data_IF_358059458095
#
_entry.id   IF_358059458095
#
_cell.length_a   1.000
_cell.length_b   1.000
_cell.length_c   1.000
_cell.angle_alpha   90.00
_cell.angle_beta   90.00
_cell.angle_gamma   90.00
#
_symmetry.space_group_name_H-M   'P 1'
#
loop_
_entity.id
_entity.type
_entity.pdbx_description
1 polymer ?
#
# COMPACT_ATOMS: atom_id res chain seq x y z
N UNK A 1 17.40 -25.13 40.65
CA UNK A 1 16.78 -24.09 40.98
C UNK A 1 16.28 -23.00 39.50
N UNK A 2 15.15 -23.14 38.86
CA UNK A 2 14.88 -22.93 37.71
C UNK A 2 13.86 -21.19 37.92
N UNK A 3 15.10 -20.56 36.97
CA UNK A 3 15.02 -19.28 36.88
C UNK A 3 13.68 -19.73 35.62
N UNK A 4 12.14 -19.22 36.46
CA UNK A 4 10.67 -19.29 35.65
C UNK A 4 10.98 -18.00 34.70
N UNK A 5 11.65 -17.67 33.75
CA UNK A 5 11.36 -16.55 32.50
C UNK A 5 10.04 -16.00 32.71
N UNK A 6 9.90 -15.11 33.48
CA UNK A 6 8.20 -14.49 33.05
C UNK A 6 7.60 -14.12 32.14
N UNK A 7 7.12 -15.17 31.38
CA UNK A 7 6.60 -14.90 29.94
C UNK A 7 6.04 -13.64 29.99
N UNK A 8 6.17 -13.49 28.60
CA UNK A 8 6.00 -12.21 28.02
C UNK A 8 4.37 -11.70 27.81
N UNK A 9 3.96 -10.51 28.49
CA UNK A 9 2.69 -10.53 28.46
C UNK A 9 2.36 -9.15 27.98
N UNK A 10 1.05 -8.84 27.03
CA UNK A 10 0.88 -8.07 26.37
C UNK A 10 0.41 -6.79 26.97
N UNK A 11 0.56 -5.44 26.92
CA UNK A 11 -0.40 -4.76 28.05
C UNK A 11 -2.04 -4.66 27.71
N UNK A 12 -2.94 -4.99 28.87
CA UNK A 12 -3.88 -4.86 28.82
C UNK A 12 -4.81 -4.04 29.36
N UNK A 13 -6.24 -3.56 28.12
CA UNK A 13 -6.85 -2.78 28.71
C UNK A 13 -8.36 -3.26 28.90
N UNK A 14 -8.78 -2.50 29.97
CA UNK A 14 -10.58 -3.41 30.45
C UNK A 14 -10.87 -2.16 30.39
N UNK A 15 -12.14 -2.24 29.17
CA UNK A 15 -13.44 -0.86 29.00
C UNK A 15 -13.02 0.30 29.16
N UNK A 16 -11.69 0.74 28.35
CA UNK A 16 -11.55 1.62 28.47
C UNK A 16 -12.31 3.37 27.78
N UNK A 17 -12.46 3.88 28.57
CA UNK A 17 -13.16 5.34 28.00
C UNK A 17 -12.89 5.75 26.85
N UNK A 18 -13.68 6.22 25.58
CA UNK A 18 -13.43 6.64 24.45
C UNK A 18 -12.81 8.09 24.84
N UNK A 19 -12.81 8.44 25.86
CA UNK A 19 -11.63 9.70 26.29
C UNK A 19 -10.10 9.27 25.89
N UNK A 20 -9.94 8.18 26.37
CA UNK A 20 -8.62 7.28 26.42
C UNK A 20 -7.96 6.89 25.27
N UNK A 21 -9.17 6.35 24.28
CA UNK A 21 -8.63 5.44 23.01
C UNK A 21 -7.88 6.21 22.34
N UNK A 22 -8.02 7.99 22.30
CA UNK A 22 -6.55 8.55 21.70
C UNK A 22 -5.27 8.25 21.90
N UNK A 23 -5.28 7.92 22.96
CA UNK A 23 -3.79 7.23 23.28
C UNK A 23 -3.52 6.11 23.16
N UNK A 24 -4.48 5.31 23.06
CA UNK A 24 -4.77 3.53 22.65
C UNK A 24 -4.28 3.32 21.40
N UNK A 25 -5.00 4.54 20.48
CA UNK A 25 -4.69 4.34 19.05
C UNK A 25 -3.15 4.47 18.40
N UNK A 26 -2.57 5.30 19.21
CA UNK A 26 -1.47 5.88 18.43
C UNK A 26 -0.30 5.06 18.60
N UNK A 27 0.68 5.03 17.23
CA UNK A 27 1.19 4.15 16.56
C UNK A 27 2.64 4.50 16.99
N UNK A 28 3.81 3.50 17.05
CA UNK A 28 5.05 3.95 17.00
C UNK A 28 5.57 4.80 16.21
N UNK A 29 5.46 5.99 15.55
CA UNK A 29 5.37 6.46 14.36
C UNK A 29 6.62 7.73 14.81
N UNK A 30 7.48 8.13 14.11
CA UNK A 30 8.35 9.11 14.23
C UNK A 30 7.51 10.77 13.36
N UNK A 31 7.35 12.16 13.54
CA UNK A 31 6.83 13.15 13.26
C UNK A 31 7.59 13.22 11.87
N UNK A 32 7.18 13.24 10.39
CA UNK A 32 7.67 13.37 9.40
C UNK A 32 8.51 14.54 9.64
N UNK A 33 8.94 15.82 10.30
CA UNK A 33 9.47 16.77 10.43
C UNK A 33 11.26 16.16 10.74
N UNK A 34 11.35 15.22 11.03
CA UNK A 34 12.42 15.01 12.02
C UNK A 34 13.41 14.34 10.40
N UNK A 35 12.75 14.12 9.42
CA UNK A 35 13.51 13.83 8.52
C UNK A 35 13.09 14.59 7.18
N UNK A 36 12.75 15.96 7.26
CA UNK A 36 12.31 16.79 6.25
C UNK A 36 14.27 17.42 5.74
N UNK A 37 14.58 17.62 6.37
CA UNK A 37 15.75 18.42 6.31
C UNK A 37 16.43 17.41 5.22
N UNK A 38 16.97 16.22 5.80
CA UNK A 38 17.83 15.16 5.26
C UNK A 38 17.25 14.74 3.60
N UNK A 39 15.83 14.51 3.56
CA UNK A 39 14.88 14.44 2.39
C UNK A 39 15.23 15.86 1.47
N UNK A 40 15.26 16.63 1.51
CA UNK A 40 15.10 17.69 1.11
C UNK A 40 16.86 18.03 0.48
N UNK A 41 17.66 18.04 1.21
CA UNK A 41 19.31 18.09 0.92
C UNK A 41 19.05 16.86 -0.42
N UNK A 42 18.80 15.59 -0.32
CA UNK A 42 19.10 14.46 -0.89
C UNK A 42 18.21 14.84 -1.96
N UNK A 43 17.06 15.16 -2.07
CA UNK A 43 16.08 15.79 -3.79
C UNK A 43 16.45 17.04 -4.47
N UNK A 44 16.95 17.66 -3.65
CA UNK A 44 18.11 18.91 -4.34
C UNK A 44 19.16 18.28 -4.97
N UNK A 45 19.83 17.34 -4.17
CA UNK A 45 21.32 16.96 -4.63
C UNK A 45 21.07 15.99 -6.19
N UNK A 46 19.85 15.31 -5.91
CA UNK A 46 19.30 14.45 -6.83
C UNK A 46 19.28 15.04 -8.23
N UNK A 47 18.19 16.23 -8.18
CA UNK A 47 17.81 16.70 -9.26
C UNK A 47 19.00 17.77 -9.94
N UNK A 48 19.92 18.29 -9.22
CA UNK A 48 21.25 19.00 -10.04
C UNK A 48 22.29 18.12 -10.18
N UNK A 49 22.32 17.04 -9.75
CA UNK A 49 23.83 16.10 -9.95
C UNK A 49 23.26 14.84 -10.78
N UNK A 50 22.32 14.56 -10.78
CA UNK A 50 21.61 12.81 -11.49
C UNK A 50 22.42 11.76 -10.75
N UNK A 51 22.90 10.91 -11.78
CA UNK A 51 23.37 9.55 -11.28
C UNK A 51 25.27 10.19 -11.07
N UNK A 52 26.04 11.28 -10.42
CA UNK A 52 26.70 11.45 -9.98
C UNK A 52 26.22 11.44 -8.45
N UNK A 53 24.84 12.14 -7.96
CA UNK A 53 24.54 12.18 -6.26
C UNK A 53 24.40 10.76 -6.04
N UNK A 54 23.36 10.19 -7.05
CA UNK A 54 23.36 8.51 -6.54
C UNK A 54 24.28 7.87 -6.34
N UNK A 55 25.50 7.54 -7.30
CA UNK A 55 26.96 6.92 -6.76
C UNK A 55 27.57 7.37 -5.61
N UNK A 56 27.18 8.59 -5.16
CA UNK A 56 27.77 9.32 -3.59
C UNK A 56 27.34 8.48 -2.91
N UNK A 57 25.66 9.00 -3.10
CA UNK A 57 24.61 8.18 -1.74
C UNK A 57 25.07 6.54 -2.04
N UNK A 58 24.98 5.89 -2.84
CA UNK A 58 25.00 4.46 -2.95
C UNK A 58 26.44 3.86 -1.77
N UNK A 59 27.57 4.57 -1.76
CA UNK A 59 28.75 4.63 -1.64
C UNK A 59 28.48 5.37 -0.14
N UNK A 60 28.01 5.93 0.44
CA UNK A 60 27.78 6.25 1.95
C UNK A 60 26.30 5.27 2.41
N UNK A 61 25.02 5.33 1.71
CA UNK A 61 24.20 4.51 2.39
C UNK A 61 24.61 3.11 2.40
N UNK A 62 24.21 2.54 1.54
CA UNK A 62 24.81 1.24 1.09
C UNK A 62 25.61 0.85 1.04
N UNK A 63 27.12 1.46 1.53
CA UNK A 63 28.65 1.08 1.79
C UNK A 63 29.10 -0.10 0.26
N UNK A 64 28.75 0.63 -0.78
CA UNK A 64 29.12 -0.72 -2.49
C UNK A 64 29.27 0.59 -2.84
N UNK A 65 30.40 0.15 -3.72
CA UNK A 65 30.42 1.11 -5.59
C UNK A 65 30.00 0.49 -5.88
N UNK A 66 28.96 1.33 -6.65
CA UNK A 66 28.35 0.47 -8.12
C UNK A 66 29.36 1.65 -9.40
N UNK A 67 28.98 0.56 -10.24
CA UNK A 67 30.07 0.94 -11.43
C UNK A 67 28.52 0.82 -12.40
N UNK A 68 27.30 0.47 -11.97
CA UNK A 68 25.73 0.41 -12.94
C UNK A 68 24.96 0.43 -12.23
N UNK A 69 23.95 1.15 -12.50
CA UNK A 69 23.03 1.26 -11.67
C UNK A 69 21.58 0.18 -12.44
N UNK A 70 21.42 -0.28 -13.74
CA UNK A 70 21.16 -1.28 -14.39
C UNK A 70 21.44 -2.48 -14.01
N UNK A 71 20.33 -3.52 -13.72
CA UNK A 71 20.74 -5.02 -13.85
C UNK A 71 20.26 -5.35 -14.96
N UNK A 72 21.56 -6.11 -15.61
CA UNK A 72 21.38 -6.85 -17.09
C UNK A 72 21.16 -8.19 -17.16
N UNK A 73 20.46 -8.59 -18.48
CA UNK A 73 19.89 -9.38 -18.89
C UNK A 73 20.95 -10.56 -18.13
N UNK A 74 22.09 -11.19 -17.91
CA UNK A 74 22.73 -12.21 -17.45
C UNK A 74 22.47 -12.36 -15.98
N UNK A 75 22.83 -11.10 -14.89
CA UNK A 75 22.00 -11.60 -13.96
C UNK A 75 20.83 -11.74 -13.85
N UNK A 76 19.65 -11.38 -14.80
CA UNK A 76 18.29 -11.72 -14.56
C UNK A 76 17.98 -13.32 -14.69
N UNK A 77 19.18 -13.93 -16.45
CA UNK A 77 19.02 -15.07 -16.56
C UNK A 77 19.63 -16.09 -15.83
N UNK A 78 20.92 -15.71 -15.34
CA UNK A 78 21.53 -16.20 -13.65
C UNK A 78 20.83 -16.63 -12.58
N UNK A 79 20.09 -15.48 -12.38
CA UNK A 79 18.95 -15.85 -10.90
C UNK A 79 17.32 -16.62 -11.06
N UNK A 80 17.27 -16.50 -12.83
CA UNK A 80 16.17 -17.32 -13.02
C UNK A 80 16.69 -19.21 -12.93
N UNK A 81 18.07 -19.36 -13.14
CA UNK A 81 18.81 -20.42 -12.90
C UNK A 81 18.58 -20.54 -11.53
N UNK A 82 19.29 -20.10 -10.50
CA UNK A 82 19.11 -20.46 -8.89
C UNK A 82 17.93 -20.69 -8.74
N UNK A 83 16.95 -19.87 -9.06
CA UNK A 83 15.79 -20.56 -7.74
C UNK A 83 15.66 -21.65 -8.07
N UNK A 84 15.09 -22.24 -7.22
CA UNK A 84 14.38 -24.00 -6.85
C UNK A 84 12.92 -23.87 -7.63
N UNK A 85 12.93 -24.84 -8.19
CA UNK A 85 11.67 -25.37 -9.01
C UNK A 85 10.62 -24.99 -7.88
N UNK A 86 10.32 -25.51 -6.68
CA UNK A 86 9.83 -25.54 -6.07
C UNK A 86 8.92 -24.24 -5.44
N UNK A 87 10.15 -23.66 -5.38
CA UNK A 87 9.66 -21.73 -5.28
C UNK A 87 9.76 -20.88 -6.29
N UNK A 88 10.16 -21.62 -7.56
CA UNK A 88 9.08 -21.21 -8.93
C UNK A 88 7.73 -21.25 -9.07
N UNK A 89 7.51 -22.62 -8.78
CA UNK A 89 5.88 -22.91 -8.83
C UNK A 89 5.37 -22.32 -7.38
N UNK A 90 5.64 -21.66 -6.51
CA UNK A 90 4.98 -21.23 -5.59
C UNK A 90 4.64 -19.65 -6.05
N UNK A 91 5.82 -19.31 -6.40
CA UNK A 91 5.69 -17.51 -6.71
C UNK A 91 5.08 -17.21 -8.10
N UNK A 92 4.71 -18.55 -9.07
CA UNK A 92 3.57 -18.57 -10.11
C UNK A 92 2.32 -18.65 -9.86
N UNK A 93 1.55 -19.57 -8.93
CA UNK A 93 0.96 -19.69 -7.77
C UNK A 93 0.18 -18.77 -7.56
N UNK A 94 0.77 -17.86 -6.29
CA UNK A 94 0.58 -16.27 -5.55
C UNK A 94 0.25 -15.80 -7.01
N UNK A 95 1.35 -15.63 -7.92
CA UNK A 95 0.82 -14.52 -9.10
C UNK A 95 -0.46 -14.68 -9.77
N UNK A 96 -0.86 -16.09 -10.14
CA UNK A 96 -2.03 -16.26 -10.84
C UNK A 96 -3.34 -16.09 -10.09
N UNK A 97 -3.49 -16.31 -8.70
CA UNK A 97 -4.15 -15.72 -7.70
C UNK A 97 -4.53 -14.55 -7.75
N UNK A 98 -3.44 -13.62 -7.63
CA UNK A 98 -3.31 -12.45 -7.67
C UNK A 98 -3.73 -11.65 -9.14
N UNK A 99 -3.07 -12.22 -10.18
CA UNK A 99 -3.72 -11.58 -11.55
C UNK A 99 -5.14 -12.32 -11.27
N UNK A 100 -5.88 -13.54 -10.71
CA UNK A 100 -7.35 -13.42 -10.84
C UNK A 100 -8.29 -12.43 -10.22
N UNK A 101 -7.97 -12.10 -9.15
CA UNK A 101 -8.44 -11.27 -8.38
C UNK A 101 -8.82 -10.14 -8.98
N UNK A 102 -7.09 -9.17 -9.33
CA UNK A 102 -7.34 -7.92 -9.84
C UNK A 102 -8.03 -7.75 -11.50
N UNK A 103 -7.96 -8.85 -11.93
CA UNK A 103 -8.55 -8.94 -13.24
C UNK A 103 -10.25 -8.88 -12.96
N UNK A 104 -10.57 -9.05 -12.33
CA UNK A 104 -11.72 -9.14 -11.89
C UNK A 104 -12.38 -8.08 -11.56
N UNK A 105 -11.23 -6.75 -10.99
CA UNK A 105 -12.12 -5.46 -10.62
C UNK A 105 -11.88 -4.40 -11.53
N UNK A 106 -11.79 -5.24 -13.10
CA UNK A 106 -11.65 -4.60 -14.40
C UNK A 106 -13.67 -4.16 -14.51
N UNK A 107 -13.85 -2.53 -14.34
CA UNK A 107 -14.71 -2.28 -14.39
C UNK A 107 -15.49 -2.20 -15.90
N UNK A 108 -16.53 -2.00 -15.81
CA UNK A 108 -17.00 -1.63 -17.16
C UNK A 108 -17.44 -0.01 -17.42
N UNK A 109 -17.42 0.73 -19.01
CA UNK A 109 -17.19 2.04 -19.28
C UNK A 109 -18.88 2.00 -18.74
N UNK A 110 -18.87 3.23 -17.99
CA UNK A 110 -19.79 3.95 -17.38
C UNK A 110 -20.45 4.95 -18.68
N UNK A 111 -21.26 5.07 -19.34
CA UNK A 111 -22.33 6.40 -20.28
C UNK A 111 -23.22 6.05 -19.96
N UNK A 112 -23.39 7.60 -20.41
CA UNK A 112 -25.48 8.16 -19.77
C UNK A 112 -25.59 9.21 -20.49
N UNK A 113 -26.71 9.55 -20.73
CA UNK A 113 -27.44 10.26 -21.83
C UNK A 113 -28.33 10.98 -20.74
N UNK A 114 -27.44 11.93 -20.43
CA UNK A 114 -27.64 12.93 -18.88
C UNK A 114 -29.22 13.68 -19.05
N UNK A 115 -29.18 13.77 -21.10
CA UNK A 115 -30.79 14.32 -21.24
C UNK A 115 -30.43 14.16 -22.41
N UNK A 116 -31.82 14.66 -23.19
CA UNK A 116 -31.79 14.03 -25.03
C UNK A 116 -30.35 14.63 -26.15
N UNK A 117 -29.89 14.49 -26.40
CA UNK A 117 -28.12 15.17 -27.66
C UNK A 117 -27.36 15.08 -26.63
N UNK A 118 -27.31 14.93 -25.15
CA UNK A 118 -26.08 15.14 -24.56
C UNK A 118 -25.81 13.78 -23.57
N UNK A 119 -24.39 13.01 -24.19
CA UNK A 119 -23.92 11.74 -23.91
C UNK A 119 -22.60 12.25 -22.78
N UNK A 120 -22.13 11.45 -21.62
CA UNK A 120 -21.46 11.63 -20.88
C UNK A 120 -20.93 9.97 -20.75
N UNK A 121 -19.56 10.23 -20.97
CA UNK A 121 -18.84 8.80 -20.31
C UNK A 121 -17.67 9.14 -19.73
N UNK A 122 -17.18 7.53 -19.01
CA UNK A 122 -15.82 7.63 -18.44
C UNK A 122 -15.05 6.46 -18.84
N UNK A 123 -14.12 6.97 -18.97
CA UNK A 123 -12.56 5.68 -19.17
C UNK A 123 -11.69 5.63 -18.17
N UNK A 124 -11.20 4.32 -18.36
CA UNK A 124 -10.18 4.00 -17.34
C UNK A 124 -8.92 3.71 -18.11
N UNK A 125 -7.78 5.00 -18.32
CA UNK A 125 -6.57 4.27 -18.88
C UNK A 125 -5.64 4.25 -17.86
N UNK A 126 -4.85 3.70 -18.53
CA UNK A 126 -3.14 2.89 -17.48
C UNK A 126 -3.07 4.69 -17.63
N UNK A 127 -1.97 4.97 -15.91
CA UNK A 127 -0.83 5.78 -15.79
C UNK A 127 0.40 5.11 -16.83
N UNK A 128 0.92 5.78 -17.64
CA UNK A 128 2.03 5.07 -18.41
C UNK A 128 3.17 5.08 -17.64
N UNK A 129 3.84 5.31 -16.78
CA UNK A 129 5.04 5.59 -16.54
C UNK A 129 4.91 5.66 -14.80
N UNK A 130 5.17 3.71 -14.31
CA UNK A 130 5.38 4.50 -12.77
C UNK A 130 6.60 3.46 -12.37
N UNK A 131 6.86 3.63 -10.86
CA UNK A 131 7.85 2.94 -10.29
C UNK A 131 7.65 2.49 -9.25
N UNK A 132 8.24 1.23 -9.07
CA UNK A 132 8.03 0.22 -8.04
C UNK A 132 9.40 0.32 -7.24
N UNK A 133 8.87 0.69 -5.88
CA UNK A 133 10.06 0.41 -4.92
C UNK A 133 9.93 -0.33 -4.11
N UNK A 134 11.05 -1.37 -4.44
CA UNK A 134 10.83 -3.01 -3.09
C UNK A 134 12.23 -2.63 -2.57
N UNK A 135 11.54 -2.59 -0.84
CA UNK A 135 12.66 -2.73 0.17
C UNK A 135 13.22 -3.87 -0.10
N UNK A 136 14.74 -4.04 -0.03
CA UNK A 136 15.42 -4.86 0.81
C UNK A 136 16.44 -4.77 1.91
N UNK A 137 16.17 -5.44 3.10
CA UNK A 137 16.76 -5.06 3.99
C UNK A 137 16.70 -6.60 4.57
N UNK A 138 16.36 -6.64 6.22
CA UNK A 138 16.51 -8.49 6.51
C UNK A 138 15.58 -9.38 5.95
N UNK A 139 14.70 -8.82 4.81
CA UNK A 139 14.35 -10.16 3.78
C UNK A 139 14.35 -8.83 2.64
N UNK A 140 13.86 -10.19 1.70
CA UNK A 140 13.78 -9.88 0.21
C UNK A 140 12.66 -9.99 -0.24
N UNK A 141 11.33 -8.73 -0.39
CA UNK A 141 10.69 -8.45 -0.08
C UNK A 141 9.95 -8.84 -1.73
N UNK A 142 10.21 -10.06 -2.40
CA UNK A 142 9.71 -10.41 -3.38
C UNK A 142 8.38 -10.43 -3.80
N UNK A 143 7.35 -10.68 -2.43
CA UNK A 143 5.59 -10.76 -2.78
C UNK A 143 5.28 -9.52 -3.44
N UNK A 144 6.20 -8.42 -2.66
CA UNK A 144 5.43 -6.51 -2.90
C UNK A 144 5.87 -6.64 -4.51
N UNK A 145 6.90 -7.54 -5.57
CA UNK A 145 6.42 -7.16 -6.75
C UNK A 145 5.11 -7.93 -7.19
N UNK A 146 4.87 -8.93 -6.66
CA UNK A 146 3.91 -9.76 -7.52
C UNK A 146 2.68 -8.71 -7.18
N UNK A 147 2.33 -7.96 -5.80
CA UNK A 147 1.74 -7.29 -5.83
C UNK A 147 1.35 -5.40 -6.41
N UNK A 148 2.23 -5.33 -6.68
CA UNK A 148 2.49 -3.85 -7.48
C UNK A 148 2.20 -4.41 -8.71
N UNK A 149 3.35 -5.13 -9.26
CA UNK A 149 3.32 -5.64 -10.87
C UNK A 149 2.56 -6.12 -11.61
N UNK A 150 2.14 -6.98 -10.79
CA UNK A 150 0.54 -7.45 -11.61
C UNK A 150 -0.05 -6.83 -11.91
N UNK A 151 -1.09 -5.83 -10.59
CA UNK A 151 -1.88 -4.79 -11.21
C UNK A 151 -1.54 -4.20 -12.15
N UNK A 152 -0.64 -3.53 -12.07
CA UNK A 152 0.36 -2.43 -12.85
C UNK A 152 -0.23 -2.90 -14.64
N UNK A 153 0.75 -4.48 -14.65
CA UNK A 153 0.37 -5.13 -16.31
C UNK A 153 -1.04 -5.25 -16.08
N UNK A 154 -1.83 -5.68 -15.51
CA UNK A 154 -3.30 -5.75 -16.00
C UNK A 154 -4.08 -4.80 -16.44
N UNK A 155 -3.23 -3.29 -15.85
CA UNK A 155 -3.97 -2.09 -15.90
C UNK A 155 -3.79 -1.73 -17.25
N UNK A 156 -2.32 -1.88 -17.93
CA UNK A 156 -1.97 -1.94 -19.25
C UNK A 156 -0.43 -0.38 -18.90
N UNK A 157 0.00 -0.09 -17.77
CA UNK A 157 0.77 0.57 -17.77
C UNK A 157 2.37 0.31 -18.45
N UNK A 158 2.74 1.12 -19.15
CA UNK A 158 3.47 1.32 -20.70
C UNK A 158 5.01 0.98 -20.13
N UNK A 159 5.36 1.38 -19.12
CA UNK A 159 6.75 1.42 -18.49
C UNK A 159 6.48 1.30 -16.91
N UNK A 160 6.88 0.52 -16.37
CA UNK A 160 7.06 -0.27 -15.28
C UNK A 160 8.57 -0.08 -15.06
N UNK A 161 9.47 0.70 -13.95
CA UNK A 161 10.57 0.70 -13.74
C UNK A 161 10.59 0.03 -12.60
N UNK A 162 12.02 -0.43 -11.48
CA UNK A 162 12.05 -1.50 -10.28
C UNK A 162 13.27 -0.96 -10.23
N UNK A 163 13.17 0.06 -8.82
CA UNK A 163 14.21 0.18 -7.80
C UNK A 163 14.10 -0.61 -6.75
N UNK A 164 16.00 -0.91 -6.22
CA UNK A 164 15.93 -2.11 -5.00
C UNK A 164 17.15 -1.93 -4.26
N UNK A 165 16.78 -1.45 -3.23
CA UNK A 165 18.80 -1.42 -2.56
C UNK A 165 19.65 -2.99 -3.09
N UNK A 166 20.51 -2.82 -3.24
CA UNK A 166 21.55 -4.10 -3.60
C UNK A 166 22.23 -4.21 -1.77
N UNK A 167 22.33 -5.60 -1.98
CA UNK A 167 22.82 -6.17 -0.67
C UNK A 167 24.75 -5.54 -1.09
N UNK A 168 24.99 -6.05 0.29
CA UNK A 168 26.89 -6.13 -0.09
C UNK A 168 27.09 -6.54 -0.60
N UNK A 169 27.15 -7.20 -1.89
CA UNK A 169 27.76 -7.50 -2.58
C UNK A 169 27.44 -6.41 -3.76
N UNK A 170 26.58 -5.88 -4.14
CA UNK A 170 25.97 -5.20 -5.25
C UNK A 170 25.50 -5.61 -5.64
N UNK A 171 24.43 -6.71 -5.48
CA UNK A 171 23.48 -7.59 -6.07
C UNK A 171 22.13 -7.45 -5.39
N UNK A 172 21.02 -7.60 -6.36
CA UNK A 172 20.09 -8.14 -6.19
C UNK A 172 20.03 -9.13 -5.70
N UNK A 173 18.74 -9.54 -4.92
CA UNK A 173 18.30 -10.89 -4.46
C UNK A 173 18.08 -11.91 -5.85
N UNK A 174 18.21 -12.59 -6.14
CA UNK A 174 17.70 -13.96 -7.23
C UNK A 174 16.16 -13.62 -6.96
N UNK A 175 15.40 -13.50 -6.02
CA UNK A 175 14.13 -14.13 -5.67
C UNK A 175 13.18 -12.37 -6.46
N UNK A 176 14.06 -11.53 -6.05
CA UNK A 176 13.47 -10.60 -6.64
C UNK A 176 13.12 -10.27 -7.70
N UNK A 177 14.82 -10.62 -8.77
CA UNK A 177 15.11 -10.40 -9.99
C UNK A 177 14.20 -11.67 -11.25
N UNK A 178 13.87 -13.01 -10.58
CA UNK A 178 12.59 -13.77 -10.80
C UNK A 178 11.42 -13.44 -10.95
N UNK A 179 11.26 -12.72 -9.52
CA UNK A 179 9.84 -12.47 -9.50
C UNK A 179 9.31 -11.06 -10.77
N UNK A 180 10.66 -10.14 -10.50
CA UNK A 180 10.07 -9.18 -11.44
C UNK A 180 10.41 -9.49 -12.89
N UNK A 181 11.14 -10.36 -13.78
CA UNK A 181 11.23 -10.85 -14.92
C UNK A 181 9.94 -11.66 -14.87
N UNK A 182 9.41 -12.75 -14.37
CA UNK A 182 8.17 -13.41 -14.22
C UNK A 182 6.86 -12.41 -14.57
N UNK A 183 6.91 -10.98 -13.71
CA UNK A 183 5.87 -9.81 -14.28
C UNK A 183 6.31 -9.33 -15.51
N UNK A 184 7.30 -9.33 -15.86
CA UNK A 184 7.40 -8.66 -17.46
C UNK A 184 7.89 -7.61 -17.24
N UNK A 185 8.81 -7.23 -16.14
CA UNK A 185 9.47 -5.69 -15.37
C UNK A 185 10.96 -6.70 -15.40
N UNK A 186 12.21 -5.64 -16.79
CA UNK A 186 12.88 -5.83 -17.50
C UNK A 186 13.90 -4.77 -16.96
N UNK A 187 13.27 -3.39 -17.12
CA UNK A 187 14.07 -1.97 -16.21
C UNK A 187 14.22 -2.13 -14.59
N UNK A 188 15.29 -2.80 -13.90
CA UNK A 188 15.71 -2.88 -12.75
C UNK A 188 16.45 -2.06 -12.70
N UNK A 189 16.69 -1.61 -10.94
CA UNK A 189 17.99 -0.65 -10.91
C UNK A 189 18.22 -0.82 -9.48
N UNK A 190 19.62 -0.99 -9.64
CA UNK A 190 20.28 -1.36 -7.60
C UNK A 190 20.74 -0.21 -7.00
N UNK A 191 19.36 0.46 -6.56
CA UNK A 191 19.18 1.36 -5.97
C UNK A 191 18.60 1.79 -4.43
N UNK A 192 18.51 2.16 -3.52
CA UNK A 192 17.43 1.88 -2.65
C UNK A 192 16.96 3.44 -1.87
N UNK A 193 16.39 3.61 -0.62
CA UNK A 193 16.58 4.59 -0.03
C UNK A 193 15.80 6.12 -0.92
N UNK A 194 15.97 7.08 -0.01
CA UNK A 194 15.49 8.30 -0.41
C UNK A 194 15.87 9.10 -1.89
N UNK A 195 16.88 8.37 -1.62
CA UNK A 195 17.66 8.50 -3.65
C UNK A 195 17.14 8.21 -4.95
N UNK A 196 16.34 7.01 -4.66
CA UNK A 196 16.17 5.94 -5.66
C UNK A 196 14.44 7.07 -5.25
N UNK A 197 14.09 7.36 -4.80
CA UNK A 197 12.84 7.87 -4.99
C UNK A 197 12.59 9.43 -5.41
N UNK A 198 13.67 9.67 -5.22
CA UNK A 198 14.25 11.28 -5.87
C UNK A 198 14.08 11.15 -7.09
N UNK A 199 15.53 9.79 -7.89
CA UNK A 199 15.78 9.58 -8.90
C UNK A 199 14.42 9.02 -9.73
N UNK A 200 13.40 8.95 -9.36
CA UNK A 200 12.35 8.13 -9.72
C UNK A 200 11.54 9.39 -10.32
N UNK A 201 11.74 10.83 -9.20
CA UNK A 201 10.96 11.86 -9.09
C UNK A 201 11.46 12.66 -10.31
N UNK A 202 12.75 12.81 -10.86
CA UNK A 202 13.36 13.77 -11.19
C UNK A 202 13.71 13.19 -12.65
N UNK A 203 14.08 12.03 -13.15
CA UNK A 203 14.72 11.42 -13.74
C UNK A 203 16.43 11.56 -13.70
N UNK A 204 17.13 10.44 -14.25
CA UNK A 204 18.75 10.86 -14.02
C UNK A 204 19.45 10.10 -15.64
N UNK A 205 20.15 10.46 -15.52
CA UNK A 205 20.94 9.71 -16.83
C UNK A 205 20.42 8.17 -16.70
N UNK A 206 20.56 7.34 -16.06
CA UNK A 206 20.00 5.55 -16.23
C UNK A 206 18.82 5.81 -15.63
N UNK A 207 17.88 6.59 -14.82
CA UNK A 207 16.73 5.97 -13.90
C UNK A 207 15.63 7.30 -14.67
N UNK A 208 15.01 6.49 -15.63
CA UNK A 208 14.11 7.18 -16.35
C UNK A 208 12.63 7.85 -14.81
N UNK A 209 12.32 9.25 -15.56
CA UNK A 209 11.15 9.50 -14.55
C UNK A 209 9.75 8.75 -14.73
N UNK A 210 9.38 9.03 -13.50
CA UNK A 210 7.89 8.32 -13.69
C UNK A 210 6.62 9.01 -13.01
N UNK A 211 5.32 8.85 -12.88
CA UNK A 211 4.60 9.66 -12.89
C UNK A 211 3.93 9.47 -11.68
N UNK A 212 3.99 7.92 -11.25
CA UNK A 212 4.10 7.89 -9.72
C UNK A 212 4.42 6.62 -9.44
N UNK A 213 4.94 6.87 -8.01
CA UNK A 213 5.74 6.05 -7.16
C UNK A 213 4.91 4.44 -6.37
N UNK A 214 4.91 3.38 -6.45
CA UNK A 214 4.79 2.15 -5.34
C UNK A 214 5.67 1.46 -4.48
N UNK A 215 4.84 1.39 -3.42
CA UNK A 215 5.88 0.31 -2.88
C UNK A 215 6.29 1.15 -1.41
N UNK A 216 6.06 -0.15 -0.34
CA UNK A 216 6.34 0.19 1.04
C UNK A 216 7.61 0.28 1.09
N UNK A 217 8.32 0.86 2.33
CA UNK A 217 9.38 1.68 2.93
C UNK A 217 9.63 1.75 4.37
N UNK A 218 10.73 1.97 4.41
CA UNK A 218 10.79 2.52 6.17
C UNK A 218 10.57 4.27 6.16
N UNK A 219 10.49 5.02 7.07
CA UNK A 219 9.90 6.40 7.94
C UNK A 219 11.02 7.18 6.49
N UNK A 220 12.50 7.11 6.34
CA UNK A 220 12.92 7.90 5.49
C UNK A 220 12.56 7.74 3.74
N UNK A 221 11.86 6.09 3.03
CA UNK A 221 11.41 6.44 2.14
C UNK A 221 10.08 6.56 1.95
N UNK A 222 9.20 6.77 2.96
CA UNK A 222 7.61 7.44 3.39
C UNK A 222 7.69 8.68 3.23
N UNK A 223 8.69 9.23 3.75
CA UNK A 223 9.38 10.81 3.83
C UNK A 223 9.28 11.43 2.49
N UNK A 224 10.11 10.68 2.00
CA UNK A 224 10.49 10.72 0.59
C UNK A 224 9.80 10.59 -0.61
N UNK A 225 8.92 9.75 -0.08
CA UNK A 225 7.82 9.66 -1.28
C UNK A 225 6.63 10.43 -1.04
N UNK A 226 6.25 11.20 0.15
CA UNK A 226 5.64 11.97 0.31
C UNK A 226 5.99 13.70 0.19
N UNK A 227 7.16 13.79 0.17
CA UNK A 227 7.93 15.17 -0.60
C UNK A 227 7.99 15.19 -1.95
N UNK A 228 8.19 13.69 -2.79
CA UNK A 228 7.42 13.54 -4.32
C UNK A 228 6.58 14.38 -4.67
N UNK A 229 5.79 14.11 -3.73
CA UNK A 229 4.61 14.82 -4.46
C UNK A 229 4.70 16.44 -4.96
N UNK A 230 4.97 17.17 -4.36
CA UNK A 230 5.53 18.80 -4.56
C UNK A 230 5.92 18.90 -6.00
N UNK A 231 6.59 17.63 -6.41
CA UNK A 231 7.66 17.59 -7.85
C UNK A 231 6.40 17.24 -8.67
N UNK A 232 4.98 17.13 -8.50
CA UNK A 232 4.13 16.33 -9.77
C UNK A 232 4.15 14.68 -10.13
N UNK A 233 4.68 14.11 -9.16
CA UNK A 233 4.62 12.61 -8.31
C UNK A 233 4.08 12.50 -7.75
N UNK A 234 3.21 11.25 -7.90
CA UNK A 234 1.93 10.45 -7.23
C UNK A 234 2.72 9.50 -6.73
N UNK A 235 2.10 9.46 -5.44
CA UNK A 235 1.89 7.91 -4.64
C UNK A 235 0.97 7.49 -4.48
N UNK A 236 1.22 5.98 -4.31
CA UNK A 236 0.28 5.08 -3.96
C UNK A 236 -0.73 5.32 -2.38
N UNK A 237 0.11 5.56 -1.37
CA UNK A 237 -0.55 6.29 0.17
C UNK A 237 0.99 6.01 0.68
N UNK A 238 0.48 7.30 2.00
CA UNK A 238 1.05 7.32 3.06
C UNK A 238 1.23 6.12 3.64
N UNK A 239 2.73 5.88 4.53
CA UNK A 239 2.35 4.47 5.13
C UNK A 239 3.50 4.63 6.33
N UNK A 240 3.31 3.96 7.06
CA UNK A 240 4.07 3.91 8.38
C UNK A 240 3.96 2.69 8.78
N UNK A 241 4.55 1.91 9.80
CA UNK A 241 5.03 0.31 10.20
C UNK A 241 3.71 0.00 10.11
N UNK A 242 4.38 -1.31 10.08
CA UNK A 242 2.93 -2.53 10.05
C UNK A 242 2.35 -2.97 11.00
N UNK A 243 1.34 -3.01 10.61
CA UNK A 243 0.36 -3.16 11.72
C UNK A 243 -0.74 -4.78 12.17
N UNK A 244 -1.28 -4.65 12.93
CA UNK A 244 -2.34 -5.90 12.37
C UNK A 244 -3.28 -5.64 13.78
N UNK A 245 -4.36 -6.28 13.65
CA UNK A 245 -5.46 -5.93 14.59
C UNK A 245 -6.12 -7.16 14.79
N UNK A 246 -6.54 -8.26 15.30
CA UNK A 246 -6.92 -9.04 15.73
C UNK A 246 -8.49 -8.72 16.73
N UNK A 247 -9.57 -9.20 16.43
CA UNK A 247 -10.79 -9.29 16.89
C UNK A 247 -11.24 -11.07 17.24
N UNK A 248 -11.02 -11.02 18.22
CA UNK A 248 -11.32 -12.36 18.72
C UNK A 248 -12.10 -13.16 19.95
N UNK A 249 -12.79 -14.35 20.20
CA UNK A 249 -13.19 -14.70 21.59
C UNK A 249 -12.74 -16.22 21.57
N UNK A 250 -13.74 -16.69 22.54
CA UNK A 250 -13.83 -18.35 22.92
C UNK A 250 -13.91 -18.92 21.70
N UNK A 251 -14.20 -18.56 20.75
CA UNK A 251 -14.47 -19.35 19.65
C UNK A 251 -12.95 -19.44 18.62
N UNK A 252 -12.31 -18.79 18.85
CA UNK A 252 -11.09 -18.79 18.18
C UNK A 252 -9.96 -19.71 18.59
N UNK A 253 -9.26 -20.50 18.25
CA UNK A 253 -7.91 -20.81 18.68
C UNK A 253 -7.17 -19.99 18.88
N UNK A 254 -6.61 -19.91 20.12
CA UNK A 254 -5.62 -18.83 20.78
C UNK A 254 -4.11 -19.23 19.96
N UNK A 255 -3.96 -20.36 19.89
CA UNK A 255 -2.75 -20.61 18.89
C UNK A 255 -2.52 -20.01 17.78
N UNK A 256 -3.47 -20.24 17.08
CA UNK A 256 -4.00 -19.26 15.70
C UNK A 256 -3.70 -17.85 15.95
N UNK A 257 -4.42 -17.27 16.66
CA UNK A 257 -4.43 -15.95 16.71
C UNK A 257 -2.93 -15.39 17.75
N UNK A 258 -2.19 -15.91 18.42
CA UNK A 258 -0.73 -15.49 18.84
C UNK A 258 0.21 -15.89 17.35
N UNK A 259 0.15 -16.99 16.61
CA UNK A 259 0.91 -16.62 15.74
C UNK A 259 0.17 -15.46 14.62
N UNK A 260 -0.80 -15.19 14.67
CA UNK A 260 -0.99 -14.36 13.69
C UNK A 260 -0.24 -12.83 14.03
N UNK A 261 -0.16 -12.68 15.32
CA UNK A 261 -0.01 -11.71 15.70
C UNK A 261 1.71 -11.68 15.58
N UNK A 262 1.98 -12.40 16.02
CA UNK A 262 3.44 -12.46 15.67
C UNK A 262 4.42 -12.75 14.24
N UNK A 263 3.61 -12.79 13.52
CA UNK A 263 3.79 -12.91 11.70
C UNK A 263 3.96 -11.49 11.51
N UNK A 264 2.75 -10.98 12.31
CA UNK A 264 3.21 -8.80 12.23
C UNK A 264 4.30 -8.50 12.67
N UNK A 265 4.07 -8.74 14.63
CA UNK A 265 5.41 -8.26 14.72
C UNK A 265 6.90 -8.47 14.47
N UNK A 266 7.26 -9.67 13.68
CA UNK A 266 8.38 -9.84 13.75
C UNK A 266 8.74 -9.03 11.88
N UNK A 267 8.03 -8.10 11.27
CA UNK A 267 8.11 -7.50 10.16
C UNK A 267 9.20 -6.29 10.84
N UNK A 268 9.08 -5.44 11.91
CA UNK A 268 9.82 -4.45 12.49
C UNK A 268 9.81 -4.29 14.00
N UNK A 269 10.84 -3.72 14.53
CA UNK A 269 10.88 -3.56 15.86
C UNK A 269 9.45 -2.11 15.97
N UNK A 270 9.01 -1.99 15.16
CA UNK A 270 8.45 -0.55 14.88
C UNK A 270 6.84 -0.40 14.57
N UNK A 271 6.55 -2.83 14.14
CA UNK A 271 5.07 -2.86 14.29
C UNK A 271 4.59 -2.76 15.29
N UNK A 272 3.10 -2.48 15.45
CA UNK A 272 1.98 -2.80 16.36
C UNK A 272 1.12 -3.94 16.00
N UNK A 273 0.85 -4.70 17.13
CA UNK A 273 0.02 -5.76 16.88
C UNK A 273 -0.72 -4.94 18.12
N UNK A 274 -2.62 -5.58 18.05
CA UNK A 274 -3.81 -5.50 18.79
C UNK A 274 -4.68 -6.29 19.14
N UNK A 275 -4.87 -7.12 19.78
CA UNK A 275 -5.88 -7.97 20.34
C UNK A 275 -6.95 -7.45 20.97
N UNK A 276 -8.48 -7.50 20.16
CA UNK A 276 -9.89 -6.85 20.24
C UNK A 276 -10.23 -8.18 21.08
N UNK A 277 -11.17 -8.41 22.22
CA UNK A 277 -11.79 -9.64 23.02
C UNK A 277 -12.84 -8.78 23.67
N UNK A 278 -13.76 -9.40 23.90
CA UNK A 278 -15.09 -9.40 24.62
C UNK A 278 -14.64 -10.03 26.24
N UNK A 279 -13.77 -11.50 26.03
CA UNK A 279 -13.26 -12.27 26.97
C UNK A 279 -11.83 -12.39 27.49
N UNK A 280 -11.59 -11.89 29.08
CA UNK A 280 -10.47 -11.92 29.70
C UNK A 280 -9.61 -13.10 29.57
N UNK A 281 -10.31 -13.77 29.74
CA UNK A 281 -10.16 -15.50 29.93
C UNK A 281 -9.54 -16.04 28.47
N UNK A 282 -9.75 -15.74 27.81
CA UNK A 282 -9.53 -15.77 25.92
C UNK A 282 -7.66 -14.85 26.02
N UNK A 283 -7.54 -13.85 26.24
CA UNK A 283 -6.79 -12.72 26.02
C UNK A 283 -5.38 -13.94 27.10
N UNK A 284 -5.72 -13.84 28.07
CA UNK A 284 -5.06 -14.83 28.73
C UNK A 284 -4.02 -16.01 28.06
N UNK A 285 -4.85 -17.18 27.57
CA UNK A 285 -4.40 -18.09 26.73
C UNK A 285 -3.84 -17.55 25.39
N UNK A 286 -4.08 -16.47 24.91
CA UNK A 286 -3.23 -16.08 23.72
C UNK A 286 -1.78 -15.42 24.58
N UNK A 287 -1.97 -14.58 25.38
CA UNK A 287 -0.63 -14.17 26.08
C UNK A 287 0.46 -15.45 26.32
N UNK A 288 -0.30 -16.36 26.73
CA UNK A 288 0.37 -17.58 27.04
C UNK A 288 1.24 -18.63 25.92
N UNK A 289 0.24 -18.35 24.80
CA UNK A 289 0.68 -19.06 23.29
C UNK A 289 1.61 -17.82 22.65
N UNK A 290 1.86 -16.97 22.83
CA UNK A 290 2.75 -15.95 22.71
C UNK A 290 4.07 -16.02 23.27
N UNK A 291 3.39 -16.34 24.91
CA UNK A 291 5.34 -16.64 25.37
C UNK A 291 5.90 -17.95 24.63
N UNK A 292 5.09 -19.05 24.79
CA UNK A 292 5.40 -19.98 24.22
C UNK A 292 6.05 -20.11 22.69
N UNK A 293 4.87 -19.08 21.66
CA UNK A 293 5.59 -19.63 20.14
C UNK A 293 7.38 -18.38 20.33
N UNK A 294 7.16 -17.44 20.98
CA UNK A 294 8.15 -16.37 20.54
C UNK A 294 9.57 -17.49 20.80
N UNK A 295 9.47 -17.70 21.66
CA UNK A 295 11.10 -18.83 22.14
C UNK A 295 11.40 -19.63 20.50
N UNK A 296 11.17 -19.84 19.36
CA UNK A 296 10.63 -20.74 18.49
C UNK A 296 11.02 -19.89 17.31
N UNK A 297 10.85 -18.38 17.28
CA UNK A 297 10.93 -17.61 16.20
C UNK A 297 12.79 -16.86 15.85
N UNK A 298 13.23 -17.07 14.82
CA UNK A 298 14.60 -16.64 14.69
C UNK A 298 14.49 -14.99 14.69
N UNK A 299 13.13 -14.40 14.76
CA UNK A 299 13.37 -12.91 15.14
C UNK A 299 13.24 -12.35 16.02
N UNK A 300 13.42 -13.39 16.91
CA UNK A 300 12.55 -13.18 18.98
C UNK A 300 12.65 -11.89 18.99
N UNK A 301 14.14 -10.79 18.71
CA UNK A 301 14.68 -9.65 19.71
C UNK A 301 13.62 -8.84 18.89
N UNK A 302 13.22 -9.00 17.84
CA UNK A 302 12.71 -8.22 16.90
C UNK A 302 11.13 -8.04 17.42
N UNK A 303 10.89 -9.33 17.52
CA UNK A 303 9.47 -9.92 18.03
C UNK A 303 9.01 -8.86 19.27
N UNK A 304 10.08 -8.82 20.31
CA UNK A 304 10.18 -8.46 21.68
C UNK A 304 10.11 -7.14 21.93
N UNK A 305 10.28 -6.53 21.05
CA UNK A 305 10.48 -5.18 20.81
C UNK A 305 8.99 -4.73 20.08
N UNK A 306 8.49 -5.22 18.84
CA UNK A 306 6.90 -4.90 18.37
C UNK A 306 5.99 -4.94 19.71
N UNK A 307 6.15 -6.23 20.64
CA UNK A 307 5.23 -6.08 21.25
C UNK A 307 5.20 -5.35 22.50
N UNK A 308 6.31 -4.90 22.91
CA UNK A 308 6.39 -3.44 23.93
C UNK A 308 5.35 -2.40 23.55
N UNK A 309 4.83 -2.34 21.92
CA UNK A 309 3.78 -1.38 21.78
C UNK A 309 2.82 -1.69 21.39
N UNK A 310 2.89 -3.23 21.78
CA UNK A 310 1.55 -3.90 21.60
C UNK A 310 0.85 -3.65 22.64
N UNK A 311 -0.88 -4.13 22.25
CA UNK A 311 -1.64 -4.29 23.69
C UNK A 311 -3.04 -5.25 23.04
N UNK A 312 -3.56 -5.65 24.11
CA UNK A 312 -5.02 -6.01 24.13
C UNK A 312 -5.96 -5.58 24.61
N UNK A 313 -6.82 -5.51 24.25
CA UNK A 313 -8.18 -4.76 24.97
C UNK A 313 -9.45 -5.26 25.17
N UNK A 314 -9.86 -5.16 26.02
CA UNK A 314 -11.00 -6.34 26.44
C UNK A 314 -12.25 -5.12 27.02
N UNK A 315 -13.60 -5.79 26.21
CA UNK A 315 -14.69 -4.88 26.08
C UNK A 315 -15.50 -5.63 26.99
N UNK A 316 -16.83 -5.18 27.71
CA UNK A 316 -17.94 -6.05 27.88
C UNK A 316 -18.98 -6.31 26.78
N UNK A 317 -18.48 -6.24 25.66
CA UNK A 317 -19.47 -6.04 24.52
C UNK A 317 -18.82 -5.78 23.00
N UNK A 318 -20.01 -6.28 21.86
CA UNK A 318 -19.26 -6.44 20.41
C UNK A 318 -19.42 -4.97 20.00
N UNK A 319 -20.29 -3.78 20.88
CA UNK A 319 -20.71 -3.10 20.08
C UNK A 319 -19.22 -2.14 20.50
N UNK A 320 -18.73 -1.72 21.66
CA UNK A 320 -17.24 -1.19 21.67
C UNK A 320 -16.28 -1.42 21.06
N UNK A 321 -16.14 -3.07 21.02
CA UNK A 321 -15.10 -3.84 20.53
C UNK A 321 -15.18 -2.71 19.08
N UNK A 322 -16.03 -3.10 18.03
CA UNK A 322 -16.42 -2.68 16.67
C UNK A 322 -16.14 -0.89 16.37
N UNK A 323 -17.00 -0.47 17.74
CA UNK A 323 -16.04 1.46 17.94
C UNK A 323 -15.06 1.68 17.99
N UNK A 324 -14.34 0.54 19.24
CA UNK A 324 -12.72 1.01 18.90
C UNK A 324 -12.23 0.19 17.91
N UNK A 325 -12.63 -0.43 17.19
CA UNK A 325 -11.94 -0.96 15.78
C UNK A 325 -11.76 0.09 14.61
N UNK A 326 -13.18 0.32 14.22
CA UNK A 326 -12.82 1.23 13.54
C UNK A 326 -12.33 2.55 14.04
N UNK A 327 -11.91 2.95 15.01
CA UNK A 327 -11.53 3.99 15.60
C UNK A 327 -9.65 4.51 15.11
N UNK A 328 -9.27 2.55 16.14
CA UNK A 328 -8.13 2.32 15.43
C UNK A 328 -7.75 2.26 13.91
N UNK A 329 -8.44 1.63 12.54
CA UNK A 329 -8.53 1.79 11.75
C UNK A 329 -7.12 1.05 11.20
N UNK A 330 -7.17 -0.37 11.51
CA UNK A 330 -6.02 -0.97 10.77
C UNK A 330 -5.63 -1.23 9.57
N UNK A 331 -4.47 -1.19 9.52
CA UNK A 331 -4.41 -2.05 7.96
C UNK A 331 -4.38 -3.38 7.97
N UNK A 332 -4.09 -4.31 8.71
CA UNK A 332 -4.65 -5.88 8.80
C UNK A 332 -5.51 -5.95 9.64
N UNK A 333 -6.77 -6.67 9.81
CA UNK A 333 -7.96 -7.22 10.66
C UNK A 333 -8.77 -8.45 10.38
N UNK A 334 -8.06 -8.84 11.44
CA UNK A 334 -8.79 -10.53 11.31
C UNK A 334 -9.86 -10.83 12.43
N UNK A 335 -10.65 -11.29 11.95
CA UNK A 335 -12.05 -11.39 12.81
C UNK A 335 -12.54 -12.88 12.65
N UNK A 336 -12.07 -13.47 14.06
CA UNK A 336 -12.45 -14.74 15.10
C UNK A 336 -12.93 -14.53 15.74
N UNK A 337 -14.34 -14.26 15.75
CA UNK A 337 -15.53 -14.08 16.77
C UNK A 337 -16.37 -15.01 16.55
N UNK A 338 -17.20 -15.53 17.66
CA UNK A 338 -18.88 -16.45 17.02
C UNK A 338 -19.95 -15.26 16.61
N UNK A 339 -19.64 -13.95 16.59
CA UNK A 339 -20.82 -13.24 15.94
C UNK A 339 -20.10 -12.35 14.66
N UNK A 340 -19.35 -12.95 13.78
CA UNK A 340 -18.58 -12.20 13.26
C UNK A 340 -19.49 -11.76 11.72
N UNK A 341 -20.54 -11.76 11.49
CA UNK A 341 -21.55 -11.38 10.53
C UNK A 341 -21.70 -9.51 10.90
N UNK A 342 -21.92 -9.45 12.64
CA UNK A 342 -22.02 -8.45 13.33
C UNK A 342 -20.27 -7.59 12.96
N UNK A 343 -19.51 -7.83 12.66
CA UNK A 343 -18.44 -7.43 12.84
C UNK A 343 -18.55 -7.17 11.15
N UNK A 344 -18.57 -8.07 10.44
CA UNK A 344 -17.89 -7.86 9.05
C UNK A 344 -19.15 -6.40 8.63
N UNK A 345 -20.28 -6.54 8.60
CA UNK A 345 -21.55 -5.27 8.60
C UNK A 345 -21.36 -4.34 9.12
N UNK A 346 -20.28 -4.20 9.94
CA UNK A 346 -20.04 -2.62 10.86
C UNK A 346 -18.46 -2.29 10.44
N UNK A 347 -17.55 -2.98 9.79
CA UNK A 347 -16.49 -2.58 9.07
C UNK A 347 -16.27 -1.52 8.58
N UNK A 348 -15.99 -0.43 9.01
CA UNK A 348 -16.07 1.22 8.47
C UNK A 348 -14.38 1.22 7.91
N UNK A 349 -13.29 1.15 8.68
CA UNK A 349 -12.40 1.44 7.84
C UNK A 349 -10.89 0.17 8.50
N UNK A 350 -10.56 -0.24 7.41
CA UNK A 350 -9.71 -1.18 7.43
C UNK A 350 -8.89 -1.57 5.76
N UNK A 351 -7.32 -1.67 6.12
CA UNK A 351 -7.05 -2.06 4.79
C UNK A 351 -6.78 -2.82 4.14
N UNK A 352 -7.56 -4.38 5.12
CA UNK A 352 -7.61 -5.57 4.66
C UNK A 352 -8.57 -6.49 5.64
N UNK A 353 -9.52 -7.14 5.54
CA UNK A 353 -10.42 -7.78 6.59
C UNK A 353 -9.99 -9.51 6.10
N UNK A 354 -9.49 -10.19 7.25
CA UNK A 354 -9.85 -11.51 6.99
C UNK A 354 -10.69 -12.56 7.91
N UNK A 355 -11.41 -13.24 7.41
CA UNK A 355 -12.36 -13.61 8.19
C UNK A 355 -12.26 -15.33 8.61
N UNK A 356 -12.22 -15.60 9.86
CA UNK A 356 -12.40 -16.77 10.42
C UNK A 356 -11.13 -17.58 10.86
N UNK A 357 -11.32 -19.06 12.20
CA UNK A 357 -9.55 -19.36 12.15
C UNK A 357 -8.90 -19.47 11.09
N UNK A 358 -9.07 -19.87 9.92
CA UNK A 358 -8.34 -20.79 8.67
C UNK A 358 -7.76 -19.14 7.77
N UNK A 359 -8.00 -17.85 8.36
CA UNK A 359 -7.12 -16.59 7.16
C UNK A 359 -6.83 -16.23 7.96
N UNK A 360 -5.38 -16.10 7.96
CA UNK A 360 -3.93 -15.95 8.31
C UNK A 360 -3.76 -14.56 7.56
N UNK A 361 -3.12 -13.31 8.39
CA UNK A 361 -2.58 -12.46 7.64
C UNK A 361 -1.76 -13.01 6.58
N UNK A 362 -1.15 -14.27 6.75
CA UNK A 362 0.16 -14.25 5.63
C UNK A 362 -0.65 -14.97 4.27
N UNK A 363 -1.87 -15.18 4.55
CA UNK A 363 -2.28 -15.75 3.42
C UNK A 363 -2.86 -14.24 2.17
N UNK A 364 -2.64 -13.51 3.17
CA UNK A 364 -2.98 -11.90 1.83
C UNK A 364 -1.59 -11.55 2.23
N UNK A 365 -1.01 -11.85 2.68
CA UNK A 365 0.74 -11.37 2.44
C UNK A 365 0.89 -11.85 1.18
N UNK A 366 0.89 -13.19 0.73
CA UNK A 366 1.65 -14.36 -0.10
C UNK A 366 0.93 -14.54 -1.10
N UNK A 367 -0.43 -15.12 -0.92
CA UNK A 367 -1.15 -15.79 -2.13
C UNK A 367 -2.50 -16.06 -2.17
N UNK A 368 -3.24 -15.22 -1.24
CA UNK A 368 -5.23 -15.49 -1.39
C UNK A 368 -5.53 -14.74 -2.41
N UNK A 369 -4.92 -13.77 -3.27
CA UNK A 369 -4.89 -12.92 -4.51
C UNK A 369 -5.10 -11.28 -3.97
N UNK A 370 -5.75 -11.34 -2.49
CA UNK A 370 -5.53 -9.63 -2.23
C UNK A 370 -4.50 -8.83 -2.34
N UNK A 371 -4.45 -7.85 -1.89
CA UNK A 371 -3.19 -6.81 -2.24
C UNK A 371 -3.20 -6.91 -0.32
N UNK A 372 -1.29 -6.98 -0.60
CA UNK A 372 -0.81 -6.32 0.86
C UNK A 372 -0.30 -5.17 1.14
N UNK A 373 -0.20 -4.19 0.07
CA UNK A 373 0.29 -3.08 -0.02
C UNK A 373 -0.97 -1.99 0.73
N UNK A 374 -1.03 -2.16 1.68
CA UNK A 374 -2.16 -1.40 2.83
C UNK A 374 -2.13 0.06 3.18
N UNK A 375 -2.79 0.92 3.66
CA UNK A 375 -2.74 2.07 4.32
C UNK A 375 -2.14 1.79 5.60
N UNK A 376 -1.21 2.27 6.22
CA UNK A 376 -1.27 2.42 7.95
C UNK A 376 -1.34 3.10 8.93
N UNK A 377 -1.30 3.16 9.96
CA UNK A 377 -1.31 4.17 11.01
C UNK A 377 -2.53 5.20 10.51
N UNK A 378 -3.96 4.26 10.29
CA UNK A 378 -4.97 4.65 10.46
C UNK A 378 -5.30 5.15 9.22
N UNK A 379 -4.56 5.53 8.24
CA UNK A 379 -4.84 5.86 7.02
C UNK A 379 -5.83 5.25 6.16
N UNK A 380 -6.54 4.16 6.80
CA UNK A 380 -7.33 3.28 6.55
C UNK A 380 -8.74 3.92 6.44
N UNK A 381 -8.71 5.34 6.86
CA UNK A 381 -9.80 6.24 6.89
C UNK A 381 -10.59 6.64 5.86
N UNK A 382 -9.02 6.84 4.74
CA UNK A 382 -8.99 7.78 3.48
C UNK A 382 -8.53 7.12 2.33
N UNK A 383 -7.39 6.25 2.65
CA UNK A 383 -6.98 5.65 1.64
C UNK A 383 -7.23 3.89 1.47
N UNK A 384 -7.46 3.66 -0.04
CA UNK A 384 -7.65 1.88 0.10
C UNK A 384 -5.97 1.22 -0.11
N UNK A 385 -6.06 0.26 -0.02
CA UNK A 385 -5.25 -0.59 -0.50
C UNK A 385 -4.96 -0.52 -1.65
N UNK A 386 -3.46 -1.04 -2.35
CA UNK A 386 -3.49 -0.95 -3.46
C UNK A 386 -4.37 -2.20 -4.45
N UNK A 387 -4.62 -1.61 -5.34
CA UNK A 387 -6.09 -2.45 -6.35
C UNK A 387 -6.16 -1.98 -7.77
N UNK A 388 -6.52 -2.19 -8.67
CA UNK A 388 -6.29 -1.96 -10.28
C UNK A 388 -6.62 -0.63 -10.40
N UNK A 389 -7.49 0.13 -9.72
CA UNK A 389 -7.63 1.43 -9.87
C UNK A 389 -6.61 2.59 -9.70
N UNK A 390 -5.24 1.91 -8.46
CA UNK A 390 -4.36 2.36 -8.47
C UNK A 390 -3.37 2.77 -9.37
N UNK A 391 -3.71 2.06 -10.67
CA UNK A 391 -3.04 2.02 -12.08
C UNK A 391 -2.93 2.78 -12.87
N UNK A 392 -5.01 2.93 -12.73
CA UNK A 392 -5.51 3.72 -14.06
C UNK A 392 -6.07 5.37 -13.39
N UNK A 393 -6.50 5.88 -14.53
CA UNK A 393 -6.78 7.52 -13.96
C UNK A 393 -8.23 7.26 -15.13
N UNK A 394 -9.18 8.11 -15.04
CA UNK A 394 -10.60 8.01 -14.90
C UNK A 394 -10.93 9.30 -15.47
N UNK A 395 -10.94 8.98 -17.52
CA UNK A 395 -10.79 10.51 -17.88
C UNK A 395 -12.52 10.42 -18.47
N UNK A 396 -13.08 11.55 -18.44
CA UNK A 396 -14.44 11.79 -18.82
C UNK A 396 -14.55 12.81 -20.08
N UNK A 397 -15.16 11.89 -20.89
CA UNK A 397 -15.89 12.23 -22.32
C UNK A 397 -16.90 12.77 -22.25
N UNK A 398 -17.67 13.97 -23.37
CA UNK A 398 -19.20 14.36 -23.24
C UNK A 398 -19.07 14.52 -24.80
N UNK A 399 -20.08 14.25 -25.16
CA UNK A 399 -20.59 14.73 -26.77
C UNK A 399 -22.13 15.44 -26.66
N UNK A 400 -22.23 16.43 -27.50
CA UNK A 400 -23.45 17.23 -27.60
C UNK A 400 -23.52 17.08 -28.80
N UNK A 401 -24.98 17.02 -29.16
CA UNK A 401 -25.74 16.90 -30.48
C UNK A 401 -26.41 18.58 -30.73
N UNK A 402 -26.59 18.61 -31.95
CA UNK A 402 -26.92 20.15 -31.81
C UNK A 402 -28.46 20.32 -31.52
N UNK A 403 -28.55 19.12 -31.29
CA UNK A 403 -30.25 19.11 -30.31
C UNK A 403 -29.93 18.99 -28.90
N UNK A 404 -29.57 18.83 -28.68
CA UNK A 404 -28.41 18.76 -26.80
C UNK A 404 -28.47 20.00 -26.93
N UNK A 405 -27.48 20.30 -27.59
CA UNK A 405 -26.80 21.88 -27.51
C UNK A 405 -28.41 23.13 -27.28
N UNK A 406 -29.12 22.86 -28.23
CA UNK A 406 -30.34 23.84 -28.00
C UNK A 406 -31.48 23.38 -26.54
N UNK A 407 -31.43 22.36 -26.53
CA UNK A 407 -31.56 21.94 -25.11
C UNK A 407 -31.30 22.34 -23.65
N UNK A 408 -29.84 22.51 -24.11
CA UNK A 408 -29.24 22.76 -22.65
C UNK A 408 -28.67 24.42 -22.93
N UNK A 409 -28.31 24.74 -23.97
CA UNK A 409 -28.03 25.80 -23.90
C UNK A 409 -28.31 27.22 -22.85
N UNK A 410 -29.55 27.54 -23.16
CA UNK A 410 -30.25 28.15 -21.95
C UNK A 410 -29.40 27.91 -20.81
N UNK A 411 -29.63 26.63 -19.77
CA UNK A 411 -29.28 26.70 -18.82
C UNK A 411 -27.27 26.96 -18.28
N UNK A 412 -26.82 26.90 -19.26
CA UNK A 412 -25.48 27.15 -19.77
C UNK A 412 -25.26 28.47 -19.61
N UNK A 413 -25.86 29.45 -20.45
CA UNK A 413 -25.78 30.69 -20.40
C UNK A 413 -26.60 31.71 -19.43
N UNK A 414 -27.35 31.58 -18.54
CA UNK A 414 -27.56 31.44 -17.04
C UNK A 414 -26.88 31.47 -16.08
N UNK A 415 -26.49 30.29 -16.10
CA UNK A 415 -25.22 29.88 -14.99
C UNK A 415 -23.98 30.74 -15.08
N UNK A 416 -22.93 30.62 -16.51
CA UNK A 416 -22.06 31.49 -16.72
C UNK A 416 -22.20 33.08 -16.58
N UNK A 417 -23.48 33.75 -17.19
CA UNK A 417 -23.77 35.04 -16.74
C UNK A 417 -24.21 35.20 -15.27
N UNK A 418 -24.68 34.56 -14.01
CA UNK A 418 -24.63 34.56 -13.37
C UNK A 418 -23.40 34.65 -12.27
N UNK A 419 -22.02 33.66 -13.19
CA UNK A 419 -21.02 33.57 -12.49
C UNK A 419 -19.85 34.68 -13.14
N UNK A 420 -20.53 35.66 -14.00
CA UNK A 420 -19.93 36.76 -14.35
C UNK A 420 -18.90 36.28 -15.56
N UNK A 421 -18.91 35.30 -16.13
CA UNK A 421 -17.94 34.00 -17.11
C UNK A 421 -18.54 34.53 -18.49
N UNK A 422 -18.35 35.80 -19.19
CA UNK A 422 -19.00 36.11 -20.31
C UNK A 422 -18.44 35.39 -21.42
N UNK A 423 -17.35 34.91 -21.61
CA UNK A 423 -16.59 34.12 -22.47
C UNK A 423 -17.21 32.46 -22.34
N UNK A 424 -17.71 31.92 -21.59
CA UNK A 424 -18.41 30.60 -21.05
C UNK A 424 -19.73 31.27 -22.14
N UNK A 425 -20.52 31.75 -21.29
CA UNK A 425 -21.57 32.40 -22.16
C UNK A 425 -21.57 31.85 -23.60
N UNK A 426 -20.89 33.19 -24.10
CA UNK A 426 -20.86 33.32 -25.61
C UNK A 426 -20.27 32.05 -26.44
N UNK A 427 -19.37 31.22 -25.85
CA UNK A 427 -19.04 30.07 -26.09
C UNK A 427 -20.51 28.84 -27.01
N UNK A 428 -21.34 29.30 -25.91
CA UNK A 428 -22.73 28.69 -26.23
C UNK A 428 -23.68 29.30 -27.08
N UNK A 429 -23.69 30.78 -26.65
CA UNK A 429 -24.48 31.95 -27.27
C UNK A 429 -24.07 31.46 -28.88
N UNK A 430 -22.45 31.98 -29.69
CA UNK A 430 -22.65 31.50 -30.85
C UNK A 430 -23.11 30.44 -31.48
N UNK A 431 -23.25 29.26 -30.67
CA UNK A 431 -23.97 27.96 -31.24
C UNK A 431 -24.84 28.04 -31.27
N UNK A 432 -25.88 28.73 -30.59
CA UNK A 432 -27.05 28.28 -30.88
C UNK A 432 -27.55 29.13 -31.93
N UNK A 433 -27.41 30.37 -32.48
CA UNK A 433 -27.53 31.85 -33.21
C UNK A 433 -27.27 31.27 -34.29
N UNK A 434 -26.03 30.17 -34.79
CA UNK A 434 -26.15 29.60 -36.08
C UNK A 434 -26.68 28.70 -36.11
N UNK A 435 -27.27 27.80 -35.32
CA UNK A 435 -28.14 26.72 -35.49
C UNK A 435 -29.91 27.31 -35.88
N UNK A 436 -29.75 28.45 -35.64
CA UNK A 436 -30.94 29.34 -35.13
C UNK A 436 -31.15 29.96 -36.99
N UNK A 437 -29.70 30.15 -37.65
CA UNK A 437 -29.99 30.80 -38.86
C UNK A 437 -29.72 29.53 -40.19
N UNK A 438 -29.53 28.13 -39.51
CA UNK A 438 -29.48 26.94 -40.36
C UNK A 438 -31.04 26.49 -40.61
N UNK A 439 -31.89 27.28 -40.10
CA UNK A 439 -33.82 26.65 -40.21
C UNK A 439 -33.88 27.33 -41.25
#
# INVERSE_FOLDING_TARGET
MSNRKDGFVMNQFYNPSKLTWKNLIQRPTFTLDDHQVLVNEVFENVKNHGDEALLNYAKQFDKFELKEFAVNDSEISKAIRNIPKNLKNAIQNAKDNIYTFHKAQKTNRIKVETQEGVVCWQEKLPIEKIGLYIPSGSAPLFSTILMLATPATIAGCEEIILCSPPNSYGKIPDEVLFTASLCGIDKIFKIGGIQAIAAMTFGTESIPKVYKIFGPGNQYVTSAKQFATRYSVSIDMPAGPSELLVAADETADPDFVASDLLSQAEHGPDSQVVLVSTKKDFVEKVNKSISYQIDELQREDIVKKALLNSKAIIFDNDKSAVDFINEYSPEHYIICVKNEDYYIKNVKNAGSVFIGNYTPESAGDYASGTNHTLPTNGYSKQYSGVNLDSFTKSVTFQKISKKGIQLLGETIELMANAEGLQAHKNAVSIRLKKLENEK
#
